data_IF_275439006905
#
_entry.id   IF_275439006905
#
_cell.length_a   1.000
_cell.length_b   1.000
_cell.length_c   1.000
_cell.angle_alpha   90.00
_cell.angle_beta   90.00
_cell.angle_gamma   90.00
#
_symmetry.space_group_name_H-M   'P 1'
#
loop_
_entity.id
_entity.type
_entity.pdbx_description
1 polymer ?
#
# COMPACT_ATOMS: atom_id res chain seq x y z
N UNK A 1 -14.86 -10.00 2.26
CA UNK A 1 -14.29 -10.35 0.85
C UNK A 1 -13.42 -9.69 0.19
N UNK A 2 -12.68 -9.56 -0.26
CA UNK A 2 -11.14 -9.35 -0.96
C UNK A 2 -11.91 -8.14 -2.22
N UNK A 3 -10.85 -7.42 -2.15
CA UNK A 3 -11.21 -6.57 -2.95
C UNK A 3 -10.71 -6.83 -4.39
N UNK A 4 -11.81 -7.35 -5.14
CA UNK A 4 -11.39 -7.69 -6.55
C UNK A 4 -11.03 -6.53 -7.66
N UNK A 5 -11.02 -6.42 -9.04
CA UNK A 5 -11.01 -5.46 -9.81
C UNK A 5 -12.51 -5.09 -10.40
N UNK A 6 -13.26 -6.41 -10.44
CA UNK A 6 -14.46 -5.90 -10.90
C UNK A 6 -15.40 -5.53 -9.42
N UNK A 7 -15.16 -5.63 -8.37
CA UNK A 7 -15.89 -4.46 -7.37
C UNK A 7 -16.37 -2.90 -7.73
N UNK A 8 -17.48 -3.35 -7.94
CA UNK A 8 -18.21 -1.86 -8.00
C UNK A 8 -17.79 -1.09 -6.91
N UNK A 9 -16.97 0.52 -7.76
CA UNK A 9 -16.62 1.49 -6.45
C UNK A 9 -17.17 2.44 -5.85
N UNK A 10 -17.36 2.00 -5.01
CA UNK A 10 -17.99 3.37 -4.09
C UNK A 10 -17.15 4.41 -3.50
N UNK A 11 -16.37 5.35 -4.46
CA UNK A 11 -15.29 6.79 -3.94
C UNK A 11 -16.17 7.50 -2.86
N UNK A 12 -15.83 7.45 -1.59
CA UNK A 12 -15.98 8.66 -0.72
C UNK A 12 -15.63 10.03 -0.67
N UNK A 13 -14.27 10.41 -1.19
CA UNK A 13 -13.81 11.32 -1.15
C UNK A 13 -13.51 11.95 -2.69
N UNK A 14 -13.51 13.16 -2.92
CA UNK A 14 -13.64 13.89 -4.31
C UNK A 14 -11.74 13.46 -5.12
N UNK A 15 -10.84 13.13 -4.09
CA UNK A 15 -9.60 12.41 -4.64
C UNK A 15 -10.06 11.08 -5.36
N UNK A 16 -10.75 9.72 -4.91
CA UNK A 16 -11.12 8.73 -5.03
C UNK A 16 -11.90 8.78 -6.16
N UNK A 17 -13.08 9.75 -6.17
CA UNK A 17 -14.24 10.06 -6.85
C UNK A 17 -13.30 10.59 -8.64
N UNK A 18 -12.24 11.45 -8.39
CA UNK A 18 -11.29 11.97 -9.65
C UNK A 18 -10.67 10.84 -10.34
N UNK A 19 -10.10 9.97 -9.57
CA UNK A 19 -8.90 8.47 -9.58
C UNK A 19 -10.37 7.60 -10.52
N UNK A 20 -11.33 7.32 -9.96
CA UNK A 20 -12.27 6.74 -10.66
C UNK A 20 -12.85 7.18 -12.57
N UNK A 21 -13.20 8.56 -12.19
CA UNK A 21 -13.75 9.72 -13.37
C UNK A 21 -12.24 9.11 -14.49
N UNK A 22 -10.77 9.19 -13.79
CA UNK A 22 -9.79 9.50 -14.64
C UNK A 22 -9.80 7.69 -15.31
N UNK A 23 -10.00 6.64 -14.43
CA UNK A 23 -10.05 5.27 -14.96
C UNK A 23 -11.24 5.31 -16.21
N UNK A 24 -12.41 5.42 -15.92
CA UNK A 24 -13.63 5.98 -17.34
C UNK A 24 -13.26 6.87 -18.75
N UNK A 25 -12.24 7.72 -18.34
CA UNK A 25 -11.65 8.28 -19.30
C UNK A 25 -11.29 7.76 -20.34
N UNK A 26 -10.06 7.09 -19.96
CA UNK A 26 -8.97 6.17 -19.95
C UNK A 26 -9.92 5.14 -21.23
N UNK A 27 -10.46 4.62 -20.83
CA UNK A 27 -11.46 3.27 -21.15
C UNK A 27 -11.92 3.85 -22.52
N UNK A 28 -12.84 4.92 -22.43
CA UNK A 28 -13.49 5.47 -23.26
C UNK A 28 -12.91 6.33 -24.52
N UNK A 29 -11.67 6.30 -24.06
CA UNK A 29 -10.86 7.58 -25.31
C UNK A 29 -9.82 6.82 -25.81
N UNK A 30 -9.60 5.83 -25.07
CA UNK A 30 -8.22 5.14 -25.67
C UNK A 30 -8.42 3.71 -26.26
N UNK A 31 -7.80 3.36 -27.32
CA UNK A 31 -7.98 1.69 -27.82
C UNK A 31 -7.01 0.82 -27.07
N UNK A 32 -6.21 1.09 -26.65
CA UNK A 32 -4.95 0.32 -26.24
C UNK A 32 -4.80 1.23 -24.65
N UNK A 33 -5.08 0.57 -23.44
CA UNK A 33 -4.40 0.68 -22.07
C UNK A 33 -4.16 -0.10 -21.65
N UNK A 34 -3.85 -0.21 -19.97
CA UNK A 34 -3.97 -0.11 -19.08
C UNK A 34 -4.08 0.26 -17.53
N UNK A 35 -4.88 0.03 -16.82
CA UNK A 35 -5.12 0.65 -15.52
C UNK A 35 -4.29 -0.05 -14.63
N UNK A 36 -3.28 0.57 -13.68
CA UNK A 36 -2.88 -0.11 -12.22
C UNK A 36 -3.42 0.69 -11.31
N UNK A 37 -4.09 -0.35 -10.19
CA UNK A 37 -4.69 0.82 -9.27
C UNK A 37 -3.53 0.10 -8.01
N UNK A 38 -2.78 0.62 -7.66
CA UNK A 38 -1.84 0.39 -6.55
C UNK A 38 -2.15 0.70 -5.24
N UNK A 39 -1.73 -0.36 -4.21
CA UNK A 39 -1.52 -0.20 -2.85
C UNK A 39 -0.90 0.59 -2.66
N UNK A 40 -0.97 1.08 -1.22
CA UNK A 40 -0.68 2.21 -0.71
C UNK A 40 1.17 1.60 -0.81
N UNK A 41 2.22 2.79 -1.66
CA UNK A 41 3.17 2.74 -1.94
C UNK A 41 3.81 3.02 -0.66
N UNK A 42 5.03 2.11 -0.22
CA UNK A 42 5.95 2.30 1.51
C UNK A 42 7.53 2.39 0.52
N UNK A 43 8.57 2.99 1.43
CA UNK A 43 10.11 2.70 1.20
C UNK A 43 10.41 3.76 1.13
N UNK A 44 11.70 3.53 0.81
CA UNK A 44 12.71 5.04 0.79
C UNK A 44 12.88 5.26 -0.56
N UNK A 45 12.83 6.68 -0.91
CA UNK A 45 13.03 7.38 -2.43
C UNK A 45 13.62 9.13 -2.20
N UNK A 46 13.44 9.36 -3.12
CA UNK A 46 14.02 11.02 -3.15
C UNK A 46 13.71 11.91 -2.78
N UNK A 47 11.88 11.32 -2.47
CA UNK A 47 10.92 12.35 -1.76
C UNK A 47 9.92 11.31 -1.04
N UNK A 48 10.58 10.89 0.00
CA UNK A 48 9.90 10.04 1.68
C UNK A 48 8.69 10.50 1.83
N UNK A 49 7.98 10.03 1.55
CA UNK A 49 6.53 10.39 2.15
C UNK A 49 6.61 9.72 3.29
N UNK A 50 6.77 10.86 4.50
CA UNK A 50 6.92 10.65 6.44
C UNK A 50 5.37 10.25 6.58
N UNK A 51 4.73 10.87 5.87
CA UNK A 51 3.09 11.20 6.04
C UNK A 51 2.40 9.79 5.73
N UNK A 52 2.99 9.00 5.72
CA UNK A 52 1.96 7.48 5.22
C UNK A 52 2.31 6.67 6.17
N UNK A 53 1.45 5.78 7.04
CA UNK A 53 1.48 4.90 7.99
C UNK A 53 2.82 4.30 8.37
N UNK A 54 3.22 3.39 7.99
CA UNK A 54 4.77 2.39 8.03
C UNK A 54 5.71 3.66 8.19
N UNK A 55 5.72 4.84 7.73
CA UNK A 55 6.50 5.70 7.81
C UNK A 55 6.91 6.50 9.35
N UNK A 56 5.36 6.71 9.38
CA UNK A 56 5.03 7.54 10.55
C UNK A 56 5.09 6.57 11.75
N UNK A 57 4.75 5.35 11.71
CA UNK A 57 5.12 4.78 13.13
C UNK A 57 6.84 4.26 12.84
N UNK A 58 7.16 4.24 11.92
CA UNK A 58 8.73 3.77 12.06
C UNK A 58 9.81 5.14 12.41
N UNK A 59 8.91 6.09 12.20
CA UNK A 59 9.48 7.54 12.84
C UNK A 59 9.24 7.72 14.35
N UNK A 60 7.94 7.27 14.73
CA UNK A 60 7.45 8.12 16.05
C UNK A 60 8.34 6.76 16.74
N UNK A 61 8.41 5.19 16.39
CA UNK A 61 9.04 4.46 16.86
C UNK A 61 10.85 5.18 17.48
N UNK A 62 11.48 5.53 16.37
CA UNK A 62 12.44 5.82 16.52
C UNK A 62 12.82 7.36 17.71
N UNK A 63 11.81 8.38 17.40
CA UNK A 63 12.11 9.47 17.90
C UNK A 63 11.34 9.42 19.15
N UNK A 64 10.38 8.99 19.45
CA UNK A 64 9.43 9.05 20.95
C UNK A 64 9.33 7.70 21.51
N UNK A 65 9.57 6.62 21.30
CA UNK A 65 10.58 4.91 21.74
C UNK A 65 8.10 4.76 22.69
N UNK A 66 7.35 5.41 21.77
CA UNK A 66 6.26 5.43 22.18
C UNK A 66 4.99 5.32 20.85
N UNK A 67 4.11 4.49 21.15
CA UNK A 67 3.24 4.75 19.65
C UNK A 67 1.70 4.50 20.29
N UNK A 68 1.21 5.35 20.08
CA UNK A 68 -0.34 5.32 20.07
C UNK A 68 -1.02 4.50 18.83
N UNK A 69 -1.52 3.38 18.98
CA UNK A 69 -2.19 2.58 17.96
C UNK A 69 -3.89 2.61 18.01
N UNK A 70 -4.15 2.94 17.18
CA UNK A 70 -5.80 2.98 16.91
C UNK A 70 -6.06 1.82 15.79
N UNK A 71 -7.49 0.94 16.48
CA UNK A 71 -7.79 -0.03 15.60
C UNK A 71 -6.57 -0.95 14.83
N UNK A 72 -6.15 -1.63 15.83
CA UNK A 72 -4.41 -2.53 15.85
C UNK A 72 -5.23 -3.55 14.53
N UNK A 73 -6.33 -4.33 14.47
CA UNK A 73 -6.70 -5.12 14.02
C UNK A 73 -6.85 -4.73 12.47
N UNK A 74 -7.40 -3.54 12.07
CA UNK A 74 -7.45 -2.94 11.09
C UNK A 74 -6.41 -3.29 9.99
N UNK A 75 -6.67 -3.80 9.07
CA UNK A 75 -6.25 -4.38 7.40
C UNK A 75 -6.06 -3.06 7.06
N UNK A 76 -4.76 -3.24 5.89
CA UNK A 76 -3.79 -2.16 5.00
C UNK A 76 -3.15 -3.22 3.95
N UNK A 77 -3.43 -2.33 3.05
CA UNK A 77 -2.00 -2.79 2.10
C UNK A 77 -1.51 -2.48 1.59
N UNK A 78 0.19 -2.76 1.25
CA UNK A 78 1.40 -2.24 0.72
C UNK A 78 1.73 -2.31 0.10
N UNK A 79 2.62 -1.81 -1.04
CA UNK A 79 3.51 -2.11 -2.12
C UNK A 79 4.69 -1.27 -1.96
N UNK A 80 5.90 -2.06 -1.87
CA UNK A 80 6.99 -1.59 -1.81
C UNK A 80 7.90 -0.53 -3.13
N UNK A 81 7.93 0.62 -2.91
CA UNK A 81 8.12 1.86 -4.17
C UNK A 81 8.96 1.06 -5.21
N UNK A 82 10.17 0.32 -5.14
CA UNK A 82 11.09 -0.06 -5.95
C UNK A 82 9.83 -1.34 -7.12
N UNK A 83 9.19 -1.99 -6.21
CA UNK A 83 8.40 -3.33 -6.65
C UNK A 83 6.98 -2.44 -7.58
N UNK A 84 6.98 -1.34 -7.00
CA UNK A 84 5.87 -0.79 -8.38
C UNK A 84 6.25 -0.21 -9.36
N UNK A 85 7.41 0.21 -9.12
CA UNK A 85 8.29 0.81 -10.05
C UNK A 85 8.79 -0.41 -11.37
N UNK A 86 8.93 -1.78 -10.65
CA UNK A 86 9.07 -2.88 -11.33
C UNK A 86 7.64 -3.47 -12.10
N UNK A 87 6.88 -3.35 -11.60
CA UNK A 87 5.83 -3.78 -12.05
C UNK A 87 5.40 -2.65 -13.17
N UNK A 88 5.07 -1.17 -13.09
CA UNK A 88 5.09 -0.16 -14.12
C UNK A 88 5.98 -0.46 -14.91
N UNK A 89 7.52 -0.97 -15.01
CA UNK A 89 8.58 -1.53 -16.23
C UNK A 89 8.14 -2.80 -16.64
N UNK A 90 7.66 -3.10 -16.01
CA UNK A 90 7.06 -4.88 -16.74
C UNK A 90 5.58 -4.69 -17.36
N UNK A 91 4.74 -3.87 -17.15
CA UNK A 91 3.48 -3.66 -17.80
C UNK A 91 4.15 -2.75 -19.39
N UNK A 92 4.95 -2.06 -19.22
CA UNK A 92 5.19 -1.52 -20.59
C UNK A 92 5.81 -2.21 -21.46
N UNK A 93 7.10 -2.70 -20.86
CA UNK A 93 7.95 -3.97 -21.67
C UNK A 93 7.05 -4.83 -21.80
N UNK A 94 6.11 -5.44 -21.64
CA UNK A 94 5.22 -6.65 -21.75
C UNK A 94 3.75 -6.10 -22.08
N UNK A 95 3.41 -4.80 -22.85
CA UNK A 95 2.02 -4.00 -22.91
C UNK A 95 0.59 -5.32 -23.40
N UNK A 96 1.37 -6.40 -23.91
CA UNK A 96 0.23 -7.13 -24.61
C UNK A 96 -0.03 -8.35 -23.36
N UNK A 97 0.01 -8.11 -22.34
CA UNK A 97 -0.35 -9.00 -21.52
C UNK A 97 -0.94 -8.42 -20.26
N UNK A 98 -1.19 -6.67 -20.51
CA UNK A 98 -1.58 -6.01 -19.58
C UNK A 98 -2.70 -5.09 -20.02
N UNK A 99 -2.39 -4.72 -21.64
CA UNK A 99 -3.78 -4.44 -22.53
C UNK A 99 -5.21 -4.41 -22.17
N UNK A 100 -6.08 -3.04 -22.41
CA UNK A 100 -7.33 -3.09 -22.51
C UNK A 100 -8.00 -3.69 -20.76
N UNK A 101 -6.93 -4.28 -19.60
CA UNK A 101 -7.52 -4.77 -18.18
C UNK A 101 -6.67 -3.58 -17.53
N UNK A 102 -7.94 -3.51 -16.27
CA UNK A 102 -8.01 -3.34 -14.70
C UNK A 102 -6.92 -4.04 -13.85
N UNK A 103 -5.52 -3.93 -13.40
CA UNK A 103 -4.96 -4.76 -12.57
C UNK A 103 -4.80 -3.97 -10.89
N UNK A 104 -4.93 -4.57 -10.06
CA UNK A 104 -4.92 -4.46 -8.65
C UNK A 104 -3.47 -4.89 -8.28
N UNK A 105 -2.43 -3.72 -8.11
CA UNK A 105 -1.16 -3.87 -7.85
C UNK A 105 -0.91 -3.84 -6.55
N UNK A 106 0.05 -4.75 -5.97
CA UNK A 106 0.61 -5.12 -4.64
C UNK A 106 0.85 -6.53 -4.43
N UNK A 107 1.07 -6.52 -3.52
CA UNK A 107 1.34 -7.97 -3.03
C UNK A 107 0.32 -8.83 -1.83
N UNK A 108 0.03 -9.76 -2.30
CA UNK A 108 -0.88 -10.52 -0.86
C UNK A 108 -0.17 -11.07 0.26
N UNK A 109 1.39 -10.96 0.32
CA UNK A 109 1.66 -11.01 1.72
C UNK A 109 1.67 -9.40 2.41
N UNK A 110 1.55 -8.47 1.54
CA UNK A 110 1.36 -7.52 2.18
C UNK A 110 0.11 -6.30 2.57
N UNK A 111 -0.78 -7.34 2.44
CA UNK A 111 -2.21 -7.28 2.90
C UNK A 111 -1.91 -7.32 4.80
N UNK A 112 -1.91 -6.69 5.30
CA UNK A 112 -1.82 -6.84 6.69
C UNK A 112 -2.00 -5.76 7.53
N UNK A 113 -2.33 -6.36 9.03
CA UNK A 113 -2.79 -5.33 10.13
C UNK A 113 -2.32 -3.94 10.47
N UNK A 114 -2.46 -3.16 10.97
CA UNK A 114 -1.64 -2.54 12.00
C UNK A 114 -0.84 -3.13 13.12
N UNK A 115 -1.12 -3.66 13.48
CA UNK A 115 -0.74 -4.94 14.53
C UNK A 115 0.80 -5.29 14.03
N UNK A 116 0.33 -5.81 12.97
CA UNK A 116 1.23 -6.98 11.92
C UNK A 116 2.46 -5.81 12.13
N UNK A 117 2.34 -4.53 11.63
CA UNK A 117 3.31 -3.59 11.35
C UNK A 117 4.25 -3.35 12.33
N UNK A 118 3.75 -3.15 13.51
CA UNK A 118 4.17 -2.58 14.70
C UNK A 118 5.04 -3.88 15.47
N UNK A 119 4.45 -5.51 15.00
CA UNK A 119 5.32 -6.49 15.85
C UNK A 119 7.31 -6.84 14.43
N UNK A 120 6.47 -6.26 13.25
CA UNK A 120 7.40 -5.86 12.63
C UNK A 120 8.48 -5.36 12.89
N UNK A 121 8.68 -3.70 13.41
CA UNK A 121 9.06 -2.75 14.18
C UNK A 121 9.64 -3.00 15.08
N UNK A 122 8.86 -4.09 16.20
CA UNK A 122 9.61 -4.64 17.33
C UNK A 122 10.76 -5.86 17.04
N UNK A 123 11.18 -6.23 16.06
CA UNK A 123 11.81 -6.59 15.89
C UNK A 123 13.40 -5.86 15.70
N UNK A 124 13.12 -4.36 15.23
CA UNK A 124 14.41 -4.19 14.86
C UNK A 124 14.86 -2.64 16.21
N UNK A 125 13.44 -2.47 17.06
CA UNK A 125 13.81 -1.58 18.32
C UNK A 125 12.79 -1.82 19.29
N UNK A 126 13.10 -1.37 20.52
CA UNK A 126 12.45 -1.69 21.44
C UNK A 126 11.18 -0.23 21.16
N UNK A 127 9.58 -0.56 21.54
CA UNK A 127 8.88 0.25 21.46
C UNK A 127 7.63 0.15 22.05
N UNK A 128 7.62 1.01 23.14
CA UNK A 128 6.09 1.11 23.88
C UNK A 128 4.57 0.81 22.96
N UNK A 129 3.74 0.27 23.17
CA UNK A 129 2.67 0.36 22.18
C UNK A 129 1.22 0.64 23.06
N UNK A 130 1.26 1.55 23.11
CA UNK A 130 -0.47 2.19 23.51
C UNK A 130 -1.59 2.28 22.74
N UNK A 131 -2.46 0.77 22.83
CA UNK A 131 -4.01 0.70 22.13
C UNK A 131 -4.57 1.66 22.84
N UNK A 132 -5.27 2.32 22.26
CA UNK A 132 -5.89 3.36 21.93
C UNK A 132 -7.57 2.95 21.50
N UNK A 133 -8.65 3.16 22.56
CA UNK A 133 -9.85 3.07 22.20
C UNK A 133 -10.52 4.24 21.36
N UNK A 134 -10.15 4.24 19.87
CA UNK A 134 -10.93 5.26 19.74
C UNK A 134 -12.30 5.07 18.47
N UNK A 135 -13.30 5.96 18.96
CA UNK A 135 -14.47 5.86 18.31
C UNK A 135 -14.42 6.32 16.30
N UNK A 136 -13.03 6.90 16.46
CA UNK A 136 -12.97 7.62 15.04
C UNK A 136 -12.95 6.57 13.62
N UNK A 137 -14.02 6.47 12.95
CA UNK A 137 -14.39 5.82 12.46
C UNK A 137 -13.28 5.44 10.80
N UNK A 138 -12.11 5.41 11.13
CA UNK A 138 -11.41 5.20 10.09
C UNK A 138 -11.88 4.16 9.13
N UNK A 139 -12.66 3.67 8.55
CA UNK A 139 -13.32 2.86 7.73
C UNK A 139 -13.00 1.84 6.85
N UNK A 140 -11.39 2.07 6.46
CA UNK A 140 -10.37 1.60 5.86
C UNK A 140 -9.98 0.54 6.69
N UNK A 141 -11.23 -0.84 6.70
CA UNK A 141 -10.71 -1.97 7.35
C UNK A 141 -10.69 -2.91 5.61
N UNK A 142 -9.85 -3.29 4.90
CA UNK A 142 -9.97 -3.76 3.90
C UNK A 142 -8.76 -4.74 3.68
N UNK A 143 -9.15 -5.71 2.66
CA UNK A 143 -7.97 -6.43 1.71
C UNK A 143 -8.08 -6.50 0.14
N UNK A 144 -7.07 -6.41 -0.25
CA UNK A 144 -7.06 -6.39 -1.99
C UNK A 144 -6.34 -7.41 -2.51
N UNK A 145 -7.22 -8.21 -3.58
CA UNK A 145 -6.88 -9.44 -4.41
C UNK A 145 -6.46 -9.09 -5.16
N UNK A 146 -4.37 -9.62 -5.52
CA UNK A 146 -4.10 -9.02 -6.07
C UNK A 146 -3.33 -10.67 -7.15
N UNK A 147 -4.21 -11.42 -7.26
CA UNK A 147 -4.01 -12.86 -7.90
C UNK A 147 -3.56 -12.64 -9.01
N UNK A 148 -4.77 -11.70 -9.76
CA UNK A 148 -4.52 -11.12 -11.26
C UNK A 148 -3.02 -10.53 -11.85
N UNK A 149 -2.85 -9.47 -10.99
CA UNK A 149 -1.15 -9.09 -11.42
C UNK A 149 -0.33 -10.43 -11.19
N UNK A 150 -0.14 -11.16 -9.77
CA UNK A 150 0.48 -11.65 -9.39
C UNK A 150 1.12 -12.80 -10.58
N UNK A 151 -0.16 -13.50 -10.98
CA UNK A 151 0.12 -14.82 -11.98
C UNK A 151 0.84 -13.94 -13.63
N UNK A 152 1.30 -12.87 -13.51
CA UNK A 152 1.67 -12.01 -14.97
C UNK A 152 3.08 -11.47 -14.14
N UNK A 153 3.10 -10.59 -13.00
CA UNK A 153 4.38 -10.24 -12.70
C UNK A 153 4.10 -10.35 -10.72
N UNK A 154 5.14 -10.95 -10.00
CA UNK A 154 5.12 -11.02 -8.54
C UNK A 154 5.91 -10.66 -7.80
N UNK A 155 6.07 -9.65 -7.39
CA UNK A 155 7.28 -9.43 -6.16
C UNK A 155 6.78 -10.47 -4.38
N UNK A 156 7.99 -11.15 -4.39
CA UNK A 156 7.99 -11.75 -3.15
C UNK A 156 8.65 -10.76 -2.06
N UNK A 157 9.05 -9.86 -2.02
CA UNK A 157 9.54 -8.89 -1.15
C UNK A 157 8.56 -8.76 0.23
N UNK A 158 9.24 -9.46 1.31
CA UNK A 158 8.04 -8.94 2.82
C UNK A 158 8.62 -7.42 3.06
N UNK A 159 8.04 -7.26 4.17
CA UNK A 159 7.79 -5.56 4.71
C UNK A 159 9.23 -5.31 4.85
N UNK A 160 9.78 -4.33 4.67
CA UNK A 160 11.19 -3.62 4.81
C UNK A 160 11.00 -2.58 5.60
N UNK A 161 11.06 -2.80 7.06
CA UNK A 161 10.97 -1.90 8.15
C UNK A 161 12.80 -1.26 8.64
N UNK A 162 13.32 -2.84 8.38
CA UNK A 162 15.16 -2.44 8.74
C UNK A 162 15.22 -1.24 8.39
N UNK A 163 15.44 -1.09 6.79
CA UNK A 163 15.96 0.12 5.99
C UNK A 163 15.07 1.40 6.59
N UNK A 164 13.66 1.27 6.57
CA UNK A 164 13.47 2.75 7.36
C UNK A 164 13.82 3.01 8.22
N UNK A 165 14.00 2.19 9.20
CA UNK A 165 14.54 2.74 10.71
C UNK A 165 15.63 3.09 10.68
N UNK A 166 16.44 2.46 10.04
CA UNK A 166 17.66 2.96 9.91
C UNK A 166 17.64 4.25 9.14
N UNK A 167 17.23 4.77 8.55
CA UNK A 167 16.95 5.84 7.97
C UNK A 167 16.90 7.24 8.92
N UNK A 168 15.38 7.06 9.48
CA UNK A 168 15.19 7.76 10.48
C UNK A 168 16.23 7.25 11.78
N UNK A 169 16.97 6.72 11.99
CA UNK A 169 18.05 6.56 13.29
C UNK A 169 19.47 7.37 12.63
N UNK A 170 19.26 7.95 11.34
CA UNK A 170 20.67 8.87 10.88
C UNK A 170 20.27 9.87 10.64
N UNK A 171 18.89 10.49 10.97
CA UNK A 171 18.42 12.26 10.95
C UNK A 171 18.22 12.55 12.46
#
# INVERSE_FOLDING_TARGET
EPCVEGLECNPATLYAKTKLQGEHIVKDLLKEYSILRPATAYGLSFKTRHNLLIHTLCHDAVKGGRIDLYQPDAKRTFYHVNDLANTIKHTVCNFDQWKGETFNVGSTLLNITKRGIIEEIQKYIDVDVNIVEDEDKDQRDYYVDYSKQEAIFKSERPLDIENIIKYYQGQ
#
